data_IF_974309275382
#
_entry.id   IF_974309275382
#
_cell.length_a   1.000
_cell.length_b   1.000
_cell.length_c   1.000
_cell.angle_alpha   90.00
_cell.angle_beta   90.00
_cell.angle_gamma   90.00
#
_symmetry.space_group_name_H-M   'P 1'
#
loop_
_entity.id
_entity.type
_entity.pdbx_description
1 polymer ?
#
# COMPACT_ATOMS: atom_id res chain seq x y z
N UNK A 1 31.46 -4.29 8.45
CA UNK A 1 30.25 -3.94 9.54
C UNK A 1 30.20 -4.82 10.90
N UNK A 2 29.97 -3.77 11.81
CA UNK A 2 29.81 -4.51 13.13
C UNK A 2 28.67 -5.53 13.48
N UNK A 3 28.67 -6.92 13.41
CA UNK A 3 27.53 -7.78 13.33
C UNK A 3 26.47 -7.65 13.88
N UNK A 4 26.17 -6.72 14.95
CA UNK A 4 24.98 -5.57 15.48
C UNK A 4 24.31 -4.78 14.66
N UNK A 5 25.18 -4.02 13.72
CA UNK A 5 24.81 -3.35 13.30
C UNK A 5 24.20 -3.89 11.59
N UNK A 6 24.35 -4.97 11.35
CA UNK A 6 24.20 -5.78 10.01
C UNK A 6 22.58 -6.33 10.47
N UNK A 7 22.45 -7.13 12.00
CA UNK A 7 21.31 -7.58 12.39
C UNK A 7 20.63 -6.71 12.40
N UNK A 8 20.68 -5.56 13.16
CA UNK A 8 19.49 -4.37 13.25
C UNK A 8 18.76 -4.40 12.24
N UNK A 9 19.75 -3.51 10.85
CA UNK A 9 19.42 -3.46 10.02
C UNK A 9 18.50 -4.27 9.16
N UNK A 10 19.10 -5.56 9.25
CA UNK A 10 17.78 -6.48 8.69
C UNK A 10 17.11 -6.99 9.29
N UNK A 11 16.74 -6.52 10.83
CA UNK A 11 15.60 -6.81 11.47
C UNK A 11 14.14 -5.56 10.98
N UNK A 12 15.18 -4.41 10.96
CA UNK A 12 13.98 -3.23 10.44
C UNK A 12 13.69 -3.49 9.06
N UNK A 13 14.42 -4.12 8.07
CA UNK A 13 13.81 -4.48 6.63
C UNK A 13 12.66 -5.42 6.67
N UNK A 14 12.96 -6.49 7.72
CA UNK A 14 12.05 -7.62 7.91
C UNK A 14 10.78 -7.06 8.37
N UNK A 15 10.92 -6.52 9.52
CA UNK A 15 9.56 -5.52 10.01
C UNK A 15 8.60 -4.94 8.88
N UNK A 16 9.45 -4.22 8.37
CA UNK A 16 9.33 -2.86 7.85
C UNK A 16 8.20 -3.52 6.04
N UNK A 17 8.87 -5.18 5.92
CA UNK A 17 8.08 -6.11 4.37
C UNK A 17 6.99 -6.10 5.13
N UNK A 18 6.85 -6.61 6.52
CA UNK A 18 5.17 -7.20 7.12
C UNK A 18 4.38 -6.24 7.65
N UNK A 19 5.17 -5.22 8.26
CA UNK A 19 4.26 -3.84 8.92
C UNK A 19 4.24 -2.52 8.07
N UNK A 20 3.73 -2.61 7.06
CA UNK A 20 3.89 -1.83 5.50
C UNK A 20 3.20 -0.60 5.85
N UNK A 21 2.52 -0.13 5.99
CA UNK A 21 2.04 0.75 7.10
C UNK A 21 3.25 1.95 7.15
N UNK A 22 4.04 1.13 8.20
CA UNK A 22 5.31 2.08 8.67
C UNK A 22 6.87 1.58 7.65
N UNK A 23 5.99 1.06 6.98
CA UNK A 23 7.87 0.63 6.07
C UNK A 23 8.69 1.51 5.56
N UNK A 24 8.24 2.76 5.50
CA UNK A 24 8.88 3.76 5.38
C UNK A 24 9.74 4.59 6.59
N UNK A 25 9.18 4.24 7.60
CA UNK A 25 9.80 4.57 9.03
C UNK A 25 11.12 3.63 9.14
N UNK A 26 10.83 2.64 9.26
CA UNK A 26 11.81 1.33 9.19
C UNK A 26 12.99 1.54 8.44
N UNK A 27 12.70 2.12 7.03
CA UNK A 27 13.61 1.83 6.06
C UNK A 27 14.32 3.15 6.37
N UNK A 28 13.79 4.23 6.95
CA UNK A 28 14.52 5.34 7.25
C UNK A 28 15.59 5.13 8.54
N UNK A 29 15.31 4.60 9.72
CA UNK A 29 15.76 4.17 10.39
C UNK A 29 16.69 3.69 10.15
N UNK A 30 16.37 2.31 9.14
CA UNK A 30 17.51 1.11 8.79
C UNK A 30 18.79 2.38 7.68
N UNK A 31 18.63 3.56 6.95
CA UNK A 31 19.36 3.82 6.19
C UNK A 31 20.03 4.93 7.07
N UNK A 32 19.36 5.16 8.32
CA UNK A 32 20.30 6.31 9.79
C UNK A 32 21.52 4.99 10.08
N UNK A 33 21.41 3.82 10.40
CA UNK A 33 22.23 2.92 10.67
C UNK A 33 22.99 2.18 10.06
N UNK A 34 22.88 2.17 8.88
CA UNK A 34 23.67 1.32 7.52
C UNK A 34 24.77 2.80 7.34
N UNK A 35 24.35 4.18 7.20
CA UNK A 35 24.81 5.25 6.24
C UNK A 35 26.28 5.07 6.91
N UNK A 36 26.88 4.98 8.21
CA UNK A 36 27.92 5.48 8.77
C UNK A 36 29.07 3.89 8.32
N UNK A 37 28.26 3.28 7.57
CA UNK A 37 28.94 1.72 7.38
C UNK A 37 28.75 2.03 6.30
N UNK A 38 28.16 2.15 5.41
CA UNK A 38 27.77 2.24 3.56
C UNK A 38 27.19 3.53 3.23
N UNK A 39 27.56 5.11 2.85
CA UNK A 39 26.38 6.07 2.44
C UNK A 39 26.15 5.48 1.30
N UNK A 40 24.76 6.34 0.93
CA UNK A 40 23.93 6.05 -0.30
C UNK A 40 24.74 6.18 -1.37
N UNK A 41 26.00 7.65 -1.46
CA UNK A 41 26.50 7.67 -2.70
C UNK A 41 27.88 6.20 -2.70
N UNK A 42 28.43 6.60 -2.07
CA UNK A 42 29.23 4.92 -1.62
C UNK A 42 28.31 3.29 -2.59
N UNK A 43 26.98 3.50 -2.19
CA UNK A 43 26.59 2.11 -2.43
C UNK A 43 26.28 2.70 -4.04
N UNK A 44 25.69 3.93 -4.60
CA UNK A 44 25.36 4.24 -6.10
C UNK A 44 26.87 3.69 -6.67
N UNK A 45 28.21 4.11 -6.43
CA UNK A 45 29.67 4.05 -6.78
C UNK A 45 29.75 2.67 -7.13
N UNK A 46 29.33 1.76 -5.81
CA UNK A 46 29.60 0.04 -6.11
C UNK A 46 28.13 -0.09 -7.42
N UNK A 47 27.13 -0.04 -7.47
CA UNK A 47 26.34 -0.22 -8.83
C UNK A 47 26.49 0.06 -9.65
N UNK A 48 27.45 1.04 -10.12
CA UNK A 48 28.16 1.50 -11.25
C UNK A 48 29.02 0.70 -11.41
N UNK A 49 29.88 0.25 -10.82
CA UNK A 49 31.55 -0.30 -10.48
C UNK A 49 30.72 -1.70 -11.06
N UNK A 50 29.93 -2.32 -10.50
CA UNK A 50 29.12 -3.57 -10.98
C UNK A 50 28.42 -3.26 -12.33
N UNK A 51 27.73 -2.51 -12.62
CA UNK A 51 27.74 -2.17 -13.74
C UNK A 51 28.40 -2.65 -15.03
N UNK A 52 29.80 -1.49 -14.54
CA UNK A 52 31.19 -1.62 -15.32
C UNK A 52 31.22 -2.66 -15.99
N UNK A 53 31.83 -3.62 -14.55
CA UNK A 53 32.15 -4.86 -14.83
C UNK A 53 31.11 -5.86 -15.38
N UNK A 54 29.87 -5.57 -15.78
CA UNK A 54 29.06 -6.31 -16.56
C UNK A 54 29.73 -6.23 -17.81
N UNK A 55 29.63 -4.97 -18.15
CA UNK A 55 29.72 -4.78 -19.59
C UNK A 55 31.64 -5.01 -20.06
N UNK A 56 32.81 -5.48 -18.77
CA UNK A 56 34.07 -5.84 -19.27
C UNK A 56 33.69 -7.29 -20.48
N UNK A 57 33.37 -8.02 -20.14
CA UNK A 57 33.31 -9.19 -20.81
C UNK A 57 32.56 -8.90 -22.78
N UNK A 58 32.02 -8.06 -22.75
CA UNK A 58 31.87 -8.05 -24.40
C UNK A 58 33.08 -6.73 -24.74
N UNK A 59 33.57 -5.85 -23.70
CA UNK A 59 34.91 -4.65 -24.62
C UNK A 59 36.10 -5.78 -24.44
N UNK A 60 36.20 -6.77 -23.92
CA UNK A 60 37.25 -7.78 -24.16
C UNK A 60 37.22 -8.77 -24.97
N UNK A 61 36.17 -9.32 -25.20
CA UNK A 61 35.68 -10.01 -26.29
C UNK A 61 36.18 -8.91 -27.72
N UNK A 62 35.71 -7.48 -28.28
CA UNK A 62 35.89 -7.13 -28.90
C UNK A 62 37.65 -6.65 -29.32
N UNK A 63 38.16 -6.56 -28.05
CA UNK A 63 39.47 -6.14 -28.06
C UNK A 63 39.99 -7.43 -28.18
N UNK A 64 39.51 -8.55 -28.08
CA UNK A 64 40.64 -9.94 -28.87
C UNK A 64 40.44 -10.32 -30.31
N UNK A 65 39.13 -9.83 -30.77
CA UNK A 65 38.84 -9.46 -31.92
C UNK A 65 39.41 -9.01 -33.32
N UNK A 66 39.72 -8.00 -32.53
CA UNK A 66 41.04 -6.93 -33.33
C UNK A 66 42.35 -7.22 -32.69
N UNK A 67 42.60 -8.53 -32.16
CA UNK A 67 43.87 -8.79 -31.71
C UNK A 67 45.05 -7.73 -31.06
N UNK A 68 44.08 -6.81 -30.69
CA UNK A 68 44.87 -5.74 -29.10
C UNK A 68 44.80 -6.40 -28.05
N UNK A 69 45.96 -7.41 -27.81
CA UNK A 69 46.51 -8.32 -26.55
C UNK A 69 47.00 -7.11 -25.64
N UNK A 70 47.21 -6.03 -25.49
CA UNK A 70 47.93 -5.09 -24.31
C UNK A 70 46.26 -4.69 -23.94
N UNK A 71 45.50 -4.84 -24.82
CA UNK A 71 43.99 -3.56 -24.32
C UNK A 71 43.24 -5.13 -23.43
N UNK A 72 43.55 -6.33 -24.20
CA UNK A 72 43.08 -7.62 -23.23
C UNK A 72 43.31 -7.91 -22.27
N UNK A 73 44.62 -7.80 -21.73
CA UNK A 73 45.21 -7.99 -20.58
C UNK A 73 44.71 -7.20 -19.73
N UNK A 74 45.23 -5.76 -19.53
CA UNK A 74 44.55 -4.45 -18.66
C UNK A 74 43.42 -4.70 -18.35
N UNK A 75 42.43 -4.97 -19.36
CA UNK A 75 40.72 -5.20 -19.08
C UNK A 75 40.58 -6.48 -18.39
N UNK A 76 41.24 -7.43 -18.47
CA UNK A 76 41.57 -8.73 -17.82
C UNK A 76 41.45 -8.47 -15.77
N UNK A 77 42.77 -7.90 -16.21
CA UNK A 77 42.94 -7.50 -14.92
C UNK A 77 42.23 -6.45 -14.25
N UNK A 78 41.50 -5.08 -14.55
CA UNK A 78 40.92 -4.38 -13.70
C UNK A 78 39.27 -5.69 -13.68
N UNK A 79 38.97 -6.38 -14.25
CA UNK A 79 37.49 -6.87 -14.16
C UNK A 79 37.57 -7.87 -13.18
N UNK A 80 38.93 -8.18 -12.77
CA UNK A 80 39.55 -9.37 -11.59
C UNK A 80 39.68 -8.82 -10.27
N UNK A 81 40.39 -7.05 -10.61
CA UNK A 81 40.28 -5.79 -9.53
C UNK A 81 38.97 -5.71 -8.98
N UNK A 82 38.57 -5.37 -9.56
CA UNK A 82 36.71 -5.41 -9.60
C UNK A 82 36.05 -6.47 -8.95
N UNK A 83 36.00 -7.67 -9.57
CA UNK A 83 35.07 -9.01 -8.74
C UNK A 83 35.66 -8.68 -7.29
N UNK A 84 37.04 -9.11 -7.57
CA UNK A 84 37.38 -9.16 -6.20
C UNK A 84 36.74 -8.02 -5.00
N UNK A 85 37.21 -7.19 -5.42
CA UNK A 85 36.01 -5.76 -4.36
C UNK A 85 34.97 -6.13 -4.34
N UNK A 86 34.05 -6.32 -5.24
CA UNK A 86 32.58 -6.81 -5.01
C UNK A 86 32.69 -7.77 -4.16
N UNK A 87 32.98 -9.30 -4.63
CA UNK A 87 33.08 -10.14 -3.40
C UNK A 87 32.99 -10.27 -2.10
N UNK A 88 34.05 -9.06 -1.73
CA UNK A 88 34.78 -8.92 -0.26
C UNK A 88 33.54 -8.01 0.76
N UNK A 89 32.83 -7.10 -0.52
CA UNK A 89 31.32 -6.65 -0.05
C UNK A 89 30.27 -6.93 -0.30
N UNK A 90 30.01 -7.96 -0.71
CA UNK A 90 28.60 -9.07 -1.73
C UNK A 90 27.41 -8.52 -0.62
N UNK A 91 28.02 -9.33 0.66
CA UNK A 91 26.90 -9.13 1.94
C UNK A 91 26.43 -8.03 2.11
N UNK A 92 27.24 -6.79 2.55
CA UNK A 92 27.05 -5.76 2.79
C UNK A 92 26.24 -4.65 1.86
N UNK A 93 27.08 -5.22 0.26
CA UNK A 93 25.93 -4.50 -0.72
C UNK A 93 24.18 -5.19 -0.58
N UNK A 94 24.69 -6.13 -0.56
CA UNK A 94 22.91 -6.96 -0.46
C UNK A 94 22.10 -6.28 0.49
N UNK A 95 22.87 -5.95 1.46
CA UNK A 95 21.82 -5.89 2.78
C UNK A 95 21.22 -4.23 2.68
N UNK A 96 22.57 -3.43 2.05
CA UNK A 96 22.57 -2.41 1.63
C UNK A 96 21.68 -1.72 -0.10
N UNK A 97 21.26 -2.78 -0.64
CA UNK A 97 20.20 -3.06 -1.80
C UNK A 97 18.50 -2.72 -1.12
N UNK A 98 18.52 -3.63 -0.30
CA UNK A 98 17.17 -3.85 0.69
C UNK A 98 16.79 -2.43 1.37
N UNK A 99 17.61 -1.17 1.44
CA UNK A 99 17.51 -0.12 2.20
C UNK A 99 17.59 0.75 1.26
N UNK A 100 18.45 0.96 0.16
CA UNK A 100 19.05 2.16 -0.27
C UNK A 100 18.02 2.25 -2.02
N UNK A 101 17.41 0.58 -2.50
CA UNK A 101 16.83 0.53 -3.74
C UNK A 101 15.86 -0.09 -3.74
N UNK A 102 14.68 0.72 -3.09
CA UNK A 102 13.52 0.25 -2.22
C UNK A 102 12.59 0.58 -3.67
N UNK A 103 12.03 -0.01 -4.73
CA UNK A 103 11.00 0.21 -5.29
C UNK A 103 9.83 -0.09 -5.62
N UNK A 104 9.49 -1.51 -4.48
CA UNK A 104 8.36 -1.73 -4.42
C UNK A 104 7.12 -1.31 -3.38
N UNK A 105 6.28 -1.56 -3.95
CA UNK A 105 4.93 -0.88 -2.92
C UNK A 105 4.46 -2.69 -2.23
N UNK A 106 4.70 -2.78 -1.29
CA UNK A 106 4.00 -3.95 0.02
C UNK A 106 3.13 -4.62 0.06
N UNK A 107 2.26 -5.51 -0.31
CA UNK A 107 1.22 -5.41 -0.08
C UNK A 107 0.69 -5.67 1.68
N UNK A 108 -0.40 -5.54 2.77
CA UNK A 108 -0.24 -5.64 3.79
C UNK A 108 -0.92 -7.10 4.33
N UNK A 109 -0.07 -8.00 4.89
CA UNK A 109 -0.79 -9.54 4.78
C UNK A 109 -1.66 -9.62 5.34
N UNK A 110 -1.82 -8.74 6.70
CA UNK A 110 -2.45 -8.78 7.51
C UNK A 110 -4.28 -7.97 7.72
N UNK A 111 -3.87 -7.04 6.57
CA UNK A 111 -5.61 -5.77 5.56
C UNK A 111 -6.20 -7.01 4.94
N UNK A 112 -7.28 -6.67 5.29
CA UNK A 112 -8.38 -7.82 5.39
C UNK A 112 -9.00 -7.58 3.71
N UNK A 113 -9.11 -8.52 3.21
CA UNK A 113 -9.15 -8.78 2.09
C UNK A 113 -8.10 -9.33 0.86
N UNK A 114 -6.99 -8.75 1.11
CA UNK A 114 -5.74 -8.55 0.27
C UNK A 114 -4.78 -10.26 0.41
N UNK A 115 -5.52 -11.30 1.30
CA UNK A 115 -4.79 -12.76 1.40
C UNK A 115 -4.56 -13.05 -0.33
N UNK A 116 -4.97 -12.92 -0.87
CA UNK A 116 -5.33 -13.84 -2.55
C UNK A 116 -3.84 -13.17 -3.10
N UNK A 117 -3.47 -11.54 -2.76
CA UNK A 117 -2.22 -10.70 -3.69
C UNK A 117 -1.41 -10.71 -2.70
N UNK A 118 -1.24 -11.38 -1.61
CA UNK A 118 -0.13 -11.01 -0.72
C UNK A 118 1.09 -12.41 -0.57
N UNK A 119 0.73 -13.86 -1.52
CA UNK A 119 1.29 -14.87 -2.08
C UNK A 119 1.68 -15.59 -0.45
N UNK A 120 0.89 -15.50 0.68
CA UNK A 120 0.93 -15.38 1.97
C UNK A 120 -0.23 -16.52 2.31
N UNK A 121 -0.02 -17.85 2.32
CA UNK A 121 -1.80 -18.67 2.66
C UNK A 121 -2.15 -18.22 4.02
N UNK A 122 -3.52 -18.09 4.60
CA UNK A 122 -4.12 -17.59 5.51
C UNK A 122 -3.91 -18.41 6.92
N UNK A 123 -3.13 -19.83 6.79
CA UNK A 123 -2.44 -20.55 7.28
C UNK A 123 -1.12 -20.34 8.02
N UNK A 124 -0.82 -19.45 7.01
CA UNK A 124 0.88 -18.53 7.58
C UNK A 124 0.14 -17.47 8.49
N UNK A 125 -0.50 -16.83 8.68
CA UNK A 125 -0.45 -15.58 9.52
C UNK A 125 -0.08 -15.72 10.59
N UNK A 126 -0.66 -16.58 11.40
CA UNK A 126 -0.36 -16.86 12.71
C UNK A 126 0.99 -16.58 13.04
N UNK A 127 1.79 -17.92 12.21
CA UNK A 127 3.32 -17.85 12.04
C UNK A 127 4.17 -16.35 11.51
N UNK A 128 3.37 -15.58 10.93
CA UNK A 128 4.30 -14.39 10.35
C UNK A 128 3.88 -13.56 11.39
N UNK A 129 2.59 -13.44 12.55
CA UNK A 129 2.23 -12.60 13.47
C UNK A 129 3.32 -12.94 14.62
N UNK A 130 4.02 -14.39 14.63
CA UNK A 130 4.58 -14.77 15.87
C UNK A 130 5.75 -13.83 15.31
N UNK A 131 6.74 -14.50 13.88
CA UNK A 131 7.62 -13.76 13.93
C UNK A 131 7.89 -12.43 13.91
N UNK A 132 6.36 -11.68 13.41
CA UNK A 132 6.60 -10.14 13.78
C UNK A 132 7.06 -9.59 15.31
N UNK A 133 6.26 -10.37 16.12
CA UNK A 133 6.54 -9.94 17.32
C UNK A 133 7.49 -10.55 17.95
N UNK A 134 8.62 -11.62 17.70
CA UNK A 134 9.95 -11.50 18.17
C UNK A 134 10.82 -10.75 16.80
N UNK A 135 10.36 -10.00 15.95
CA UNK A 135 11.56 -8.78 15.49
C UNK A 135 11.00 -8.04 15.65
N UNK A 136 10.09 -7.07 16.51
CA UNK A 136 9.86 -6.34 17.46
C UNK A 136 10.18 -6.56 18.76
N UNK A 137 10.75 -7.57 19.42
CA UNK A 137 10.81 -7.31 21.07
C UNK A 137 12.27 -7.54 20.65
N UNK A 138 13.43 -7.77 19.36
CA UNK A 138 14.36 -8.07 19.08
C UNK A 138 14.79 -6.32 19.00
N UNK A 139 14.06 -5.92 18.02
CA UNK A 139 14.05 -4.32 17.90
C UNK A 139 14.13 -3.85 19.04
N UNK A 140 13.04 -4.04 19.93
CA UNK A 140 12.83 -2.70 21.33
C UNK A 140 14.08 -3.21 21.71
N UNK A 141 14.58 -4.11 22.18
CA UNK A 141 16.19 -4.47 22.28
C UNK A 141 17.50 -4.14 22.27
N UNK A 142 17.65 -3.50 20.63
CA UNK A 142 18.81 -3.88 20.38
C UNK A 142 19.08 -2.23 19.86
N UNK A 143 17.89 -1.29 19.38
CA UNK A 143 17.64 -0.15 18.94
C UNK A 143 17.00 0.53 20.06
N UNK A 144 17.76 0.96 21.00
CA UNK A 144 17.16 1.75 22.41
C UNK A 144 16.53 3.04 22.10
N UNK A 145 16.94 3.84 21.07
CA UNK A 145 16.69 5.46 20.85
C UNK A 145 15.00 4.84 20.28
N UNK A 146 14.87 4.06 20.06
CA UNK A 146 13.43 3.05 19.46
C UNK A 146 12.34 2.66 20.01
N UNK A 147 12.99 2.26 21.28
CA UNK A 147 12.25 0.98 21.97
C UNK A 147 10.71 1.64 22.14
N UNK A 148 9.93 2.75 22.32
CA UNK A 148 8.85 3.15 22.40
C UNK A 148 8.34 2.47 21.50
N UNK A 149 8.35 2.94 19.99
CA UNK A 149 7.73 2.98 18.91
C UNK A 149 7.34 1.34 18.28
N UNK A 150 8.93 0.76 18.88
CA UNK A 150 8.41 -1.44 18.87
C UNK A 150 7.22 -1.53 19.68
N UNK A 151 7.82 -1.34 20.52
CA UNK A 151 6.58 -1.66 21.83
C UNK A 151 5.33 -1.34 21.23
N UNK A 152 5.02 -0.28 20.69
CA UNK A 152 3.93 -0.06 20.25
C UNK A 152 3.31 -0.75 19.41
N UNK A 153 4.05 -1.29 18.28
CA UNK A 153 3.85 -2.16 17.27
C UNK A 153 3.30 -3.18 17.86
N UNK A 154 4.58 -3.66 18.70
CA UNK A 154 4.04 -4.99 19.07
C UNK A 154 3.00 -4.97 19.36
N UNK A 155 2.35 -4.49 20.60
CA UNK A 155 1.09 -4.27 21.71
C UNK A 155 -0.13 -4.35 20.24
N UNK A 156 0.17 -3.28 19.07
CA UNK A 156 -0.41 -3.80 18.07
C UNK A 156 -0.68 -5.10 17.62
N UNK A 157 0.42 -5.56 16.85
CA UNK A 157 0.28 -7.03 16.48
C UNK A 157 -0.13 -7.83 17.42
N UNK A 158 0.18 -7.72 19.06
CA UNK A 158 -0.63 -8.80 20.28
C UNK A 158 -1.75 -8.72 20.04
N UNK A 159 -3.00 -7.51 19.84
CA UNK A 159 -3.79 -7.39 20.14
C UNK A 159 -4.85 -7.75 19.18
N UNK A 160 -3.94 -8.63 17.76
CA UNK A 160 -4.93 -8.99 16.86
C UNK A 160 -5.41 -10.20 17.00
N UNK A 161 -6.70 -10.46 17.01
CA UNK A 161 -7.22 -11.62 17.22
C UNK A 161 -6.18 -12.49 16.52
N UNK A 162 -6.23 -13.92 17.23
CA UNK A 162 -5.95 -15.37 16.22
C UNK A 162 -6.60 -15.71 15.67
N UNK A 163 -6.42 -15.72 14.30
CA UNK A 163 -6.91 -16.67 13.27
C UNK A 163 -7.41 -17.67 13.54
N UNK A 164 -8.31 -18.16 14.70
CA UNK A 164 -8.26 -19.47 14.85
C UNK A 164 -8.50 -20.46 13.63
N UNK A 165 -8.21 -21.73 13.28
CA UNK A 165 -8.43 -22.34 12.87
C UNK A 165 -9.04 -23.52 13.15
N UNK A 166 -10.48 -23.40 13.72
CA UNK A 166 -11.13 -24.30 14.41
C UNK A 166 -12.54 -23.82 14.63
N UNK A 167 -13.26 -23.85 13.26
CA UNK A 167 -14.63 -23.39 13.56
C UNK A 167 -15.30 -25.02 13.74
N UNK A 168 -15.12 -25.56 14.86
CA UNK A 168 -16.24 -27.47 14.74
C UNK A 168 -17.76 -26.50 14.21
N UNK A 169 -17.65 -26.91 13.41
CA UNK A 169 -18.86 -26.22 12.41
C UNK A 169 -20.22 -27.11 13.45
N UNK A 170 -20.95 -26.72 14.35
CA UNK A 170 -22.10 -27.78 14.52
C UNK A 170 -22.87 -27.57 13.49
N UNK A 171 -22.88 -28.75 12.30
CA UNK A 171 -23.70 -28.64 11.22
C UNK A 171 -25.31 -28.79 11.26
N UNK A 172 -26.17 -27.91 11.12
CA UNK A 172 -27.14 -28.04 10.88
C UNK A 172 -27.42 -27.00 9.97
N UNK A 173 -27.06 -28.07 8.17
CA UNK A 173 -27.07 -27.54 7.08
C UNK A 173 -28.45 -28.37 6.52
N UNK A 174 -28.81 -26.83 5.92
CA UNK A 174 -30.35 -26.23 5.14
C UNK A 174 -30.04 -27.84 3.85
N UNK A 175 -31.20 -28.43 3.37
CA UNK A 175 -31.63 -29.29 2.37
C UNK A 175 -30.89 -28.89 1.10
N UNK A 176 -30.76 -27.53 0.62
CA UNK A 176 -29.72 -27.16 -0.34
C UNK A 176 -28.40 -27.59 -0.41
N UNK A 177 -27.60 -26.97 0.65
CA UNK A 177 -26.72 -26.97 1.25
C UNK A 177 -25.48 -29.00 1.05
N UNK A 178 -26.75 -29.66 1.68
CA UNK A 178 -26.14 -30.84 1.31
C UNK A 178 -26.30 -31.17 -0.11
N UNK A 179 -27.16 -30.62 -0.79
CA UNK A 179 -26.96 -30.94 -2.38
C UNK A 179 -25.89 -30.86 -2.99
N UNK A 180 -25.62 -29.47 -3.16
CA UNK A 180 -24.06 -29.15 -3.64
C UNK A 180 -22.70 -29.51 -2.88
N UNK A 181 -22.85 -29.81 -1.52
CA UNK A 181 -21.37 -31.04 -0.86
C UNK A 181 -21.75 -32.13 -1.60
N UNK A 182 -23.02 -32.83 -2.24
CA UNK A 182 -22.92 -34.11 -2.63
C UNK A 182 -22.57 -34.09 -3.80
N UNK A 183 -22.93 -33.17 -4.76
CA UNK A 183 -22.40 -32.67 -6.10
C UNK A 183 -21.11 -32.75 -6.25
N UNK A 184 -20.21 -31.93 -5.22
CA UNK A 184 -18.85 -31.72 -4.96
C UNK A 184 -17.71 -33.02 -4.57
N UNK A 185 -18.62 -33.99 -3.45
CA UNK A 185 -18.31 -35.17 -3.55
C UNK A 185 -18.02 -36.14 -4.37
N UNK A 186 -19.08 -35.81 -5.34
CA UNK A 186 -19.36 -36.83 -6.49
C UNK A 186 -18.17 -36.40 -7.89
N UNK A 187 -17.68 -35.12 -7.47
CA UNK A 187 -16.77 -34.52 -8.92
C UNK A 187 -15.67 -34.87 -8.53
N UNK A 188 -15.51 -34.73 -7.17
CA UNK A 188 -14.38 -35.28 -6.58
C UNK A 188 -13.93 -36.80 -6.37
N UNK A 189 -14.94 -37.60 -6.97
CA UNK A 189 -14.61 -38.95 -6.55
C UNK A 189 -14.90 -39.49 -5.79
N UNK A 190 -15.16 -38.56 -4.71
CA UNK A 190 -14.77 -39.26 -2.73
C UNK A 190 -16.65 -40.25 -2.69
N UNK A 191 -16.43 -40.86 -3.02
CA UNK A 191 -17.64 -42.00 -2.41
C UNK A 191 -18.01 -42.17 -0.99
N UNK A 192 -16.85 -42.25 -0.42
CA UNK A 192 -16.94 -42.61 1.18
C UNK A 192 -17.79 -41.57 1.23
N UNK A 193 -17.56 -39.62 1.50
CA UNK A 193 -18.11 -39.00 1.53
C UNK A 193 -19.89 -39.02 1.02
N UNK A 194 -19.35 -39.07 -0.08
CA UNK A 194 -20.88 -39.63 -0.59
C UNK A 194 -22.05 -40.19 0.17
N UNK A 195 -21.64 -40.86 0.52
CA UNK A 195 -21.98 -42.39 1.08
C UNK A 195 -23.00 -42.20 2.60
N UNK A 196 -21.87 -40.98 3.27
CA UNK A 196 -22.13 -40.39 4.50
C UNK A 196 -23.30 -39.50 4.43
N UNK A 197 -22.97 -38.48 3.14
CA UNK A 197 -24.10 -37.37 3.19
C UNK A 197 -25.10 -38.27 3.01
N UNK A 198 -25.46 -39.45 2.38
CA UNK A 198 -27.25 -39.94 2.07
C UNK A 198 -27.41 -40.61 3.32
N UNK A 199 -27.04 -41.31 4.08
CA UNK A 199 -27.36 -41.53 5.23
C UNK A 199 -27.82 -40.51 6.23
N UNK A 200 -27.22 -39.58 6.17
CA UNK A 200 -28.28 -38.31 6.87
C UNK A 200 -29.31 -37.66 6.66
N UNK A 201 -29.42 -37.94 5.27
CA UNK A 201 -30.52 -37.63 4.37
C UNK A 201 -31.34 -38.72 4.81
N UNK A 202 -31.47 -39.94 4.75
CA UNK A 202 -32.35 -41.08 5.27
C UNK A 202 -32.79 -41.01 6.27
N UNK A 203 -32.23 -40.73 7.72
CA UNK A 203 -32.50 -40.76 8.90
C UNK A 203 -32.85 -39.72 9.09
N UNK A 204 -33.34 -38.57 8.55
CA UNK A 204 -34.04 -37.16 8.94
C UNK A 204 -35.75 -37.57 8.52
N UNK A 205 -36.37 -38.04 9.17
CA UNK A 205 -37.79 -38.12 9.54
C UNK A 205 -38.05 -36.45 10.04
N UNK A 206 -39.43 -36.45 9.24
CA UNK A 206 -40.41 -34.90 9.48
C UNK A 206 -40.53 -34.80 10.64
N UNK A 207 -40.55 -33.53 11.26
CA UNK A 207 -41.92 -33.18 12.38
C UNK A 207 -42.37 -31.67 11.40
N UNK A 208 -43.76 -31.78 11.54
CA UNK A 208 -44.97 -30.79 10.92
C UNK A 208 -44.70 -29.23 11.04
N UNK A 209 -45.26 -28.72 10.09
CA UNK A 209 -45.43 -27.39 9.71
C UNK A 209 -46.05 -26.53 10.73
N UNK A 210 -45.13 -25.75 11.47
CA UNK A 210 -45.97 -24.17 12.18
C UNK A 210 -45.07 -22.78 11.63
N UNK A 211 -45.91 -22.42 11.25
CA UNK A 211 -45.46 -21.00 10.85
C UNK A 211 -44.95 -20.12 11.68
N UNK A 212 -43.69 -19.33 11.33
CA UNK A 212 -43.49 -18.34 12.20
C UNK A 212 -42.61 -17.45 10.84
N UNK A 213 -43.14 -16.25 11.02
CA UNK A 213 -42.51 -14.85 9.85
C UNK A 213 -40.82 -14.87 9.42
N UNK A 214 -41.35 -14.85 8.34
CA UNK A 214 -40.25 -14.23 7.37
C UNK A 214 -39.48 -12.96 7.75
N UNK A 215 -38.37 -12.88 8.69
CA UNK A 215 -37.57 -12.34 8.84
C UNK A 215 -36.05 -12.64 8.84
N UNK A 216 -35.73 -12.40 7.24
CA UNK A 216 -34.45 -12.73 6.60
C UNK A 216 -33.20 -12.28 7.77
N UNK A 217 -33.17 -12.74 8.81
CA UNK A 217 -31.82 -12.72 9.05
C UNK A 217 -30.88 -12.70 8.27
N UNK A 218 -30.22 -11.95 7.31
CA UNK A 218 -28.61 -12.24 6.58
C UNK A 218 -27.51 -12.41 7.33
N UNK A 219 -27.33 -13.49 7.97
CA UNK A 219 -26.05 -13.41 8.58
C UNK A 219 -25.11 -13.26 7.19
N UNK A 220 -24.56 -11.96 7.09
CA UNK A 220 -23.65 -11.74 6.50
C UNK A 220 -22.51 -11.56 7.75
N UNK A 221 -20.93 -12.04 7.94
CA UNK A 221 -20.25 -11.58 8.98
C UNK A 221 -20.40 -9.63 9.46
N UNK A 222 -20.45 -9.30 10.11
CA UNK A 222 -20.28 -7.95 10.51
C UNK A 222 -19.30 -7.78 9.68
N UNK A 223 -18.63 -6.43 8.83
CA UNK A 223 -17.01 -6.05 9.22
C UNK A 223 -17.64 -5.45 10.48
N UNK A 224 -17.00 -5.69 11.88
CA UNK A 224 -17.35 -4.69 12.61
C UNK A 224 -16.68 -3.00 12.19
N UNK A 225 -17.76 -2.54 12.23
CA UNK A 225 -17.71 -1.11 11.38
C UNK A 225 -17.18 -0.06 13.09
N UNK A 226 -16.91 -0.98 14.20
CA UNK A 226 -17.20 -0.07 15.22
C UNK A 226 -15.70 0.29 15.90
N UNK A 227 -14.27 -0.60 15.18
CA UNK A 227 -13.31 -0.39 16.15
C UNK A 227 -12.12 0.32 14.51
N UNK A 228 -12.83 1.33 14.51
CA UNK A 228 -11.80 1.77 13.37
C UNK A 228 -11.37 3.07 14.70
N UNK A 229 -10.12 3.23 14.61
CA UNK A 229 -9.17 4.19 15.55
C UNK A 229 -9.58 5.10 14.97
N UNK A 230 -10.40 6.23 16.18
CA UNK A 230 -10.90 7.61 15.95
C UNK A 230 -9.95 8.75 15.24
N UNK A 231 -10.06 8.77 14.10
CA UNK A 231 -8.51 10.39 13.56
C UNK A 231 -9.03 11.60 14.27
N UNK A 232 -8.50 11.55 15.52
CA UNK A 232 -8.02 12.46 16.68
C UNK A 232 -8.03 13.72 15.84
N UNK A 233 -8.23 14.53 16.01
CA UNK A 233 -8.21 16.03 15.13
C UNK A 233 -6.73 16.96 15.69
N UNK A 234 -5.97 17.06 14.48
CA UNK A 234 -4.40 16.97 14.70
C UNK A 234 -4.34 18.62 15.34
N UNK A 235 -3.79 19.02 16.08
CA UNK A 235 -3.40 19.79 17.00
C UNK A 235 -2.40 20.27 16.50
N UNK A 236 -2.27 21.24 15.29
CA UNK A 236 -0.85 21.46 14.53
C UNK A 236 -0.15 22.79 15.43
N UNK A 237 0.61 23.05 15.24
CA UNK A 237 1.48 24.01 16.37
C UNK A 237 1.38 25.21 15.83
N UNK A 238 1.23 26.66 16.28
CA UNK A 238 1.61 27.97 14.64
C UNK A 238 3.45 27.80 14.03
N UNK A 239 3.84 27.05 14.72
CA UNK A 239 5.22 27.38 14.16
C UNK A 239 4.79 25.84 13.07
N UNK A 240 3.97 24.42 13.30
CA UNK A 240 4.26 23.76 12.77
C UNK A 240 3.05 24.42 11.07
N UNK A 241 2.38 25.49 11.54
CA UNK A 241 1.70 25.85 9.95
C UNK A 241 2.11 26.82 9.49
N UNK A 242 3.25 27.75 9.52
CA UNK A 242 3.80 28.57 9.01
C UNK A 242 5.06 27.72 8.57
N UNK A 243 5.75 26.63 8.54
CA UNK A 243 6.51 25.87 8.25
C UNK A 243 5.40 25.18 6.96
N UNK A 244 4.46 24.74 7.58
CA UNK A 244 3.61 24.13 6.05
C UNK A 244 3.24 24.76 4.89
N UNK A 245 2.66 26.21 5.65
CA UNK A 245 2.80 27.66 4.70
C UNK A 245 3.70 27.13 3.42
N UNK A 246 5.37 28.07 4.18
CA UNK A 246 6.14 27.99 3.42
C UNK A 246 6.53 26.52 2.52
N UNK A 247 6.12 25.53 2.59
CA UNK A 247 5.93 24.72 1.76
C UNK A 247 4.91 24.15 0.31
N UNK A 248 4.09 25.34 1.19
CA UNK A 248 2.85 24.98 -0.24
C UNK A 248 1.81 24.51 0.48
N UNK A 249 2.37 24.00 1.67
CA UNK A 249 0.59 23.13 2.24
C UNK A 249 -0.27 24.05 3.43
N UNK A 250 -1.07 24.01 3.22
CA UNK A 250 -2.63 24.50 4.26
C UNK A 250 -3.00 23.52 4.83
N UNK A 251 -3.85 23.65 5.91
CA UNK A 251 -4.13 23.30 6.97
C UNK A 251 -5.79 23.13 6.18
N UNK A 252 -6.30 22.12 6.10
CA UNK A 252 -7.63 21.94 5.65
C UNK A 252 -8.39 20.89 7.21
N UNK A 253 -9.53 21.68 7.73
CA UNK A 253 -10.07 20.58 8.45
C UNK A 253 -11.37 20.10 7.32
N UNK A 254 -11.66 18.87 7.58
CA UNK A 254 -12.54 17.90 6.51
C UNK A 254 -13.72 17.82 7.56
N UNK A 255 -15.14 18.04 6.66
CA UNK A 255 -15.85 17.56 7.70
C UNK A 255 -16.88 15.75 7.50
N UNK A 256 -17.14 15.34 8.20
CA UNK A 256 -17.66 14.17 7.98
C UNK A 256 -18.19 13.65 7.15
N UNK A 257 -18.38 13.15 6.39
CA UNK A 257 -19.32 12.04 5.32
C UNK A 257 -19.73 11.07 5.78
N UNK A 258 -20.59 10.75 6.87
CA UNK A 258 -21.62 9.57 7.45
C UNK A 258 -22.15 9.46 6.29
N UNK A 259 -23.10 10.03 5.57
CA UNK A 259 -24.72 9.70 5.42
C UNK A 259 -23.69 8.72 3.55
N UNK A 260 -22.10 9.01 3.20
CA UNK A 260 -21.51 7.47 3.11
C UNK A 260 -21.43 6.56 3.62
N UNK A 261 -21.53 6.11 4.94
CA UNK A 261 -20.94 5.01 5.52
C UNK A 261 -21.22 4.05 5.26
N UNK A 262 -22.75 4.16 4.93
CA UNK A 262 -23.04 3.02 4.59
C UNK A 262 -22.96 2.09 3.11
N UNK A 263 -22.25 2.97 2.32
CA UNK A 263 -21.86 2.13 1.76
C UNK A 263 -20.28 1.42 1.17
N UNK A 264 -20.01 1.45 2.26
CA UNK A 264 -18.63 0.89 3.17
C UNK A 264 -19.50 -0.55 2.65
N UNK A 265 -20.43 -1.49 2.77
CA UNK A 265 -20.50 -2.79 2.73
C UNK A 265 -20.48 -3.42 1.27
N UNK A 266 -20.59 -2.27 0.50
CA UNK A 266 -20.89 -2.73 -1.11
C UNK A 266 -18.91 -2.20 -1.65
N UNK A 267 -18.02 -1.92 -0.53
CA UNK A 267 -16.36 -2.22 -1.49
C UNK A 267 -15.95 -3.53 -1.32
N UNK A 268 -15.68 -3.62 -2.06
CA UNK A 268 -14.73 -4.97 -2.69
C UNK A 268 -14.04 -5.82 -1.37
N UNK A 269 -15.24 -7.18 -1.92
CA UNK A 269 -13.94 -8.07 -1.05
C UNK A 269 -13.38 -9.24 -2.41
N UNK A 270 -12.81 -10.62 -1.33
CA UNK A 270 -12.58 -11.24 -2.42
C UNK A 270 -13.20 -12.25 -2.60
N UNK A 271 -14.30 -12.65 -2.02
CA UNK A 271 -15.51 -12.83 -2.33
C UNK A 271 -16.52 -12.55 -3.40
N UNK A 272 -16.91 -10.92 -3.82
CA UNK A 272 -17.15 -10.18 -4.11
C UNK A 272 -16.93 -10.36 -5.80
N UNK A 273 -15.70 -10.72 -6.09
CA UNK A 273 -14.92 -11.03 -7.64
C UNK A 273 -16.19 -11.97 -8.19
N UNK A 274 -16.94 -13.13 -7.70
CA UNK A 274 -18.01 -13.69 -8.48
C UNK A 274 -19.59 -12.88 -8.53
N UNK A 275 -19.28 -11.53 -8.04
CA UNK A 275 -20.56 -10.78 -8.69
C UNK A 275 -20.57 -9.99 -9.67
N UNK A 276 -19.80 -9.98 -9.76
CA UNK A 276 -19.35 -8.93 -11.48
C UNK A 276 -19.57 -7.59 -11.08
N UNK A 277 -19.88 -6.46 -12.62
CA UNK A 277 -20.19 -5.20 -12.48
C UNK A 277 -21.56 -4.94 -12.12
N UNK A 278 -22.29 -6.08 -11.56
CA UNK A 278 -24.13 -5.53 -11.36
C UNK A 278 -24.37 -5.50 -10.11
N UNK A 279 -23.18 -5.75 -8.91
CA UNK A 279 -23.09 -5.00 -7.68
C UNK A 279 -22.44 -3.27 -7.89
N UNK A 280 -22.57 -3.10 -8.76
CA UNK A 280 -22.06 -1.53 -8.49
C UNK A 280 -23.80 -1.01 -9.09
N UNK A 281 -24.19 -1.63 -9.89
CA UNK A 281 -25.68 -0.71 -10.55
C UNK A 281 -26.73 -0.42 -9.64
N UNK A 282 -26.54 -1.44 -8.92
CA UNK A 282 -27.64 -1.36 -7.76
C UNK A 282 -27.48 -0.79 -6.24
N UNK A 283 -26.67 0.26 -5.75
CA UNK A 283 -26.01 0.73 -5.08
C UNK A 283 -26.99 2.06 -4.62
N UNK A 284 -27.63 2.05 -3.39
CA UNK A 284 -28.67 3.49 -3.16
C UNK A 284 -27.66 4.25 -3.15
N UNK A 285 -26.90 5.36 -4.22
CA UNK A 285 -26.44 6.93 -3.71
C UNK A 285 -27.60 7.44 -3.12
N UNK A 286 -27.32 8.75 -2.11
CA UNK A 286 -28.07 9.91 -1.63
C UNK A 286 -28.72 10.84 -3.16
N UNK A 287 -30.22 10.77 -2.75
CA UNK A 287 -30.70 11.82 -3.78
C UNK A 287 -29.97 12.91 -4.04
N UNK A 288 -29.71 13.29 -5.33
CA UNK A 288 -29.50 14.28 -5.88
C UNK A 288 -27.48 14.11 -6.21
N UNK A 289 -27.11 12.74 -5.83
CA UNK A 289 -25.99 12.79 -5.89
C UNK A 289 -25.26 13.25 -7.36
N UNK A 290 -23.91 13.50 -7.79
CA UNK A 290 -23.30 13.28 -8.97
C UNK A 290 -23.58 12.60 -9.68
N UNK A 291 -23.68 12.39 -10.90
CA UNK A 291 -23.04 11.20 -11.68
C UNK A 291 -21.99 10.55 -11.97
N UNK A 292 -20.68 11.51 -11.61
CA UNK A 292 -19.57 10.60 -11.42
C UNK A 292 -19.11 10.55 -10.38
N UNK A 293 -20.07 10.50 -9.02
CA UNK A 293 -19.83 9.77 -7.82
C UNK A 293 -19.80 8.11 -7.89
N UNK A 294 -21.09 7.78 -9.10
CA UNK A 294 -21.57 6.77 -9.43
C UNK A 294 -20.23 5.94 -9.46
N UNK A 295 -19.52 6.34 -10.37
CA UNK A 295 -18.53 5.85 -11.20
C UNK A 295 -17.51 5.94 -10.31
N UNK A 296 -17.01 6.91 -9.86
CA UNK A 296 -16.11 6.73 -8.49
C UNK A 296 -16.58 5.43 -6.95
N UNK A 297 -17.57 5.30 -7.12
CA UNK A 297 -18.02 4.58 -5.90
C UNK A 297 -18.04 3.05 -6.70
N UNK A 298 -18.54 2.74 -7.67
CA UNK A 298 -17.95 1.38 -8.43
C UNK A 298 -16.70 1.34 -8.67
N UNK A 299 -15.87 1.74 -8.69
CA UNK A 299 -14.00 1.92 -8.04
C UNK A 299 -14.23 1.01 -6.98
N UNK A 300 -14.64 1.36 -5.94
CA UNK A 300 -14.19 1.06 -4.65
C UNK A 300 -14.91 -0.60 -4.25
N UNK A 301 -16.03 -0.65 -5.14
CA UNK A 301 -17.13 -1.87 -5.17
C UNK A 301 -16.61 -3.12 -5.55
N UNK A 302 -16.03 -3.01 -7.28
CA UNK A 302 -15.51 -4.17 -7.84
C UNK A 302 -13.85 -4.21 -8.30
N UNK A 303 -13.38 -3.32 -7.33
CA UNK A 303 -11.84 -3.46 -6.66
C UNK A 303 -10.97 -3.17 -6.02
N UNK A 304 -10.36 -3.85 -5.57
CA UNK A 304 -9.30 -4.09 -4.68
C UNK A 304 -8.30 -2.98 -5.08
N UNK A 305 -8.57 -1.86 -3.74
CA UNK A 305 -7.86 -0.78 -3.80
C UNK A 305 -6.74 -1.09 -2.74
N UNK A 306 -6.09 -0.07 -2.57
CA UNK A 306 -4.59 -0.19 -1.69
C UNK A 306 -4.25 1.29 -1.25
N UNK A 307 -3.68 2.14 0.24
CA UNK A 307 -3.19 2.62 -0.17
C UNK A 307 -1.31 2.69 -0.53
N UNK A 308 -0.74 3.75 -0.36
CA UNK A 308 1.09 3.64 -0.86
C UNK A 308 1.39 2.88 0.54
N UNK A 309 0.47 3.02 1.52
CA UNK A 309 1.45 1.79 2.57
C UNK A 309 0.77 0.87 2.32
N UNK A 310 0.21 0.14 1.30
CA UNK A 310 0.15 -0.98 0.89
C UNK A 310 -1.35 -1.78 1.82
N UNK A 311 -2.22 -1.28 2.36
CA UNK A 311 -3.09 -1.78 3.38
C UNK A 311 -4.33 -1.38 2.55
N UNK A 312 -5.49 -2.10 2.81
CA UNK A 312 -6.68 -1.90 2.13
C UNK A 312 -7.09 -0.47 1.72
N UNK A 313 -7.37 0.13 0.93
CA UNK A 313 -7.67 1.49 0.79
C UNK A 313 -9.01 1.64 0.91
N UNK A 314 -9.65 2.25 1.98
CA UNK A 314 -11.33 2.64 2.15
C UNK A 314 -11.28 4.03 2.32
N UNK A 315 -12.11 4.89 1.99
CA UNK A 315 -11.98 6.55 2.22
C UNK A 315 -12.65 6.59 3.72
N UNK A 316 -11.96 7.02 4.18
CA UNK A 316 -11.80 7.84 5.57
C UNK A 316 -13.33 9.06 5.39
N UNK A 317 -14.22 8.85 6.41
CA UNK A 317 -15.32 9.71 5.96
C UNK A 317 -15.79 10.17 7.53
N UNK A 318 -14.64 10.28 8.08
CA UNK A 318 -14.81 11.00 9.36
C UNK A 318 -14.36 12.02 9.52
N UNK A 319 -14.45 13.23 10.32
CA UNK A 319 -14.05 14.26 10.04
C UNK A 319 -12.56 14.54 11.07
N UNK A 320 -11.57 15.29 9.56
CA UNK A 320 -9.89 14.77 10.07
C UNK A 320 -9.26 16.29 9.98
N UNK A 321 -8.18 16.41 9.62
CA UNK A 321 -7.25 17.59 10.25
C UNK A 321 -6.16 17.02 9.25
N UNK A 322 -6.28 17.83 7.64
CA UNK A 322 -4.75 17.67 6.93
C UNK A 322 -4.13 18.52 6.66
N UNK A 323 -2.77 18.50 6.16
CA UNK A 323 -1.97 19.58 5.44
C UNK A 323 -1.58 19.03 4.26
N UNK A 324 -1.93 20.01 3.30
CA UNK A 324 -2.51 19.39 1.63
C UNK A 324 -2.25 21.02 1.07
N UNK A 325 -1.61 20.45 0.04
CA UNK A 325 -1.62 21.46 -1.58
C UNK A 325 -2.89 21.84 -2.09
N UNK A 326 -3.46 22.86 -1.53
CA UNK A 326 -4.56 23.40 -1.77
C UNK A 326 -4.69 24.59 -3.19
N UNK A 327 -3.44 24.65 -3.94
CA UNK A 327 -3.38 25.38 -5.38
C UNK A 327 -4.48 25.28 -6.37
N UNK A 328 -4.84 26.06 -7.24
CA UNK A 328 -6.29 25.76 -7.99
C UNK A 328 -5.74 25.11 -8.98
N UNK A 329 -6.31 24.33 -10.09
CA UNK A 329 -6.04 23.70 -11.03
C UNK A 329 -5.33 24.50 -11.97
N UNK A 330 -4.17 24.11 -12.71
CA UNK A 330 -3.65 25.25 -13.32
C UNK A 330 -4.35 25.04 -14.78
N UNK A 331 -4.46 25.93 -15.48
CA UNK A 331 -4.89 26.53 -16.73
C UNK A 331 -4.26 25.43 -17.59
N UNK A 332 -4.91 25.37 -18.87
CA UNK A 332 -4.28 24.35 -20.10
C UNK A 332 -3.14 25.08 -20.26
N UNK A 333 -1.98 24.72 -20.67
CA UNK A 333 -0.93 25.07 -20.73
C UNK A 333 0.12 26.03 -19.98
N UNK A 334 -0.82 25.96 -18.44
CA UNK A 334 0.25 26.89 -17.60
C UNK A 334 1.02 25.89 -16.58
N UNK A 335 2.25 26.77 -16.24
CA UNK A 335 2.66 25.89 -15.56
C UNK A 335 2.66 25.89 -14.27
N UNK A 336 1.94 24.48 -13.01
CA UNK A 336 1.57 23.91 -11.88
C UNK A 336 2.82 25.20 -11.04
N UNK A 337 1.89 25.75 -9.85
CA UNK A 337 2.85 26.21 -8.85
C UNK A 337 3.81 25.61 -7.99
N UNK A 338 5.04 26.38 -8.71
CA UNK A 338 6.22 25.95 -7.79
C UNK A 338 5.98 25.84 -6.30
N UNK A 339 6.36 24.82 -5.31
CA UNK A 339 6.46 24.59 -4.04
C UNK A 339 7.95 24.09 -3.54
N UNK A 340 8.23 24.76 -2.75
CA UNK A 340 9.33 24.51 -1.55
C UNK A 340 9.16 22.60 -1.53
N UNK A 341 8.00 22.46 -1.21
CA UNK A 341 7.64 20.92 -1.07
C UNK A 341 7.99 19.84 -2.27
N UNK A 342 8.10 20.50 -3.61
CA UNK A 342 8.30 19.45 -5.00
C UNK A 342 9.98 19.60 -4.85
N UNK A 343 10.39 20.83 -4.82
CA UNK A 343 12.09 21.05 -4.54
C UNK A 343 12.60 19.89 -3.52
N UNK A 344 11.84 19.84 -1.96
CA UNK A 344 12.25 19.25 -0.59
C UNK A 344 12.53 18.15 -1.15
N UNK A 345 11.74 17.36 -2.33
CA UNK A 345 11.44 16.24 -2.39
C UNK A 345 12.50 15.97 -3.55
N UNK A 346 13.12 16.61 -4.03
CA UNK A 346 14.18 16.05 -4.93
C UNK A 346 13.24 15.83 -6.77
N UNK A 347 12.01 16.29 -7.00
CA UNK A 347 11.26 16.60 -8.16
C UNK A 347 11.46 17.62 -9.28
N UNK A 348 12.29 17.28 -10.22
CA UNK A 348 12.03 18.14 -10.90
C UNK A 348 11.08 19.13 -11.44
N UNK A 349 9.45 18.84 -10.92
CA UNK A 349 8.62 19.24 -11.24
C UNK A 349 6.97 18.49 -10.51
N UNK A 350 6.06 18.61 -11.16
CA UNK A 350 4.66 18.13 -10.82
C UNK A 350 4.16 17.33 -12.00
N UNK A 351 4.09 17.94 -13.61
CA UNK A 351 3.88 16.69 -14.08
C UNK A 351 4.77 15.76 -14.75
N UNK A 352 4.38 15.41 -16.20
CA UNK A 352 5.33 14.47 -16.57
C UNK A 352 5.67 13.43 -15.89
N UNK A 353 5.76 13.02 -14.19
CA UNK A 353 5.95 12.49 -13.40
C UNK A 353 5.47 10.83 -13.44
N UNK A 354 6.51 9.78 -13.32
CA UNK A 354 5.83 8.56 -13.37
C UNK A 354 5.68 8.31 -11.63
N UNK A 355 4.83 7.51 -11.38
CA UNK A 355 4.48 6.95 -10.35
C UNK A 355 5.42 6.54 -9.18
N UNK A 356 6.51 6.05 -10.06
CA UNK A 356 7.52 4.77 -9.27
C UNK A 356 8.73 6.09 -9.18
N UNK A 357 8.41 7.23 -9.27
CA UNK A 357 9.56 8.25 -9.20
C UNK A 357 9.02 9.00 -8.07
N UNK A 358 7.77 9.36 -7.95
CA UNK A 358 7.05 10.38 -6.76
C UNK A 358 7.41 9.29 -5.69
N UNK A 359 6.86 8.20 -5.56
CA UNK A 359 7.18 6.67 -4.48
C UNK A 359 8.74 7.06 -4.13
N UNK A 360 9.83 6.80 -4.86
CA UNK A 360 11.09 7.46 -4.53
C UNK A 360 11.31 8.28 -4.09
N UNK A 361 10.94 9.41 -4.18
CA UNK A 361 11.02 10.68 -3.83
C UNK A 361 10.38 10.77 -2.36
N UNK A 362 8.86 10.24 -2.32
CA UNK A 362 8.66 10.19 -0.95
C UNK A 362 8.97 8.77 -0.01
N UNK A 363 10.06 8.31 -0.08
CA UNK A 363 10.53 6.93 0.62
C UNK A 363 11.86 7.56 0.89
N UNK A 364 12.21 8.48 0.05
CA UNK A 364 13.53 8.74 0.65
C UNK A 364 13.51 10.15 1.53
N UNK A 365 12.73 10.76 0.80
CA UNK A 365 12.61 12.29 2.12
C UNK A 365 11.40 12.64 2.60
N UNK A 366 10.69 11.69 2.34
CA UNK A 366 8.91 12.18 3.33
C UNK A 366 8.98 12.24 4.64
N UNK A 367 9.58 11.15 5.29
CA UNK A 367 9.77 11.06 6.79
C UNK A 367 10.52 12.66 7.56
N UNK A 368 11.66 12.63 6.72
CA UNK A 368 12.93 14.17 6.66
C UNK A 368 12.43 15.23 6.71
N UNK A 369 11.38 15.40 5.56
CA UNK A 369 10.31 16.77 5.39
C UNK A 369 9.48 16.72 6.77
N UNK A 370 8.86 16.15 7.02
CA UNK A 370 8.11 15.83 8.69
C UNK A 370 8.71 16.14 9.62
N UNK A 371 9.79 15.39 10.24
CA UNK A 371 10.77 15.77 11.17
C UNK A 371 11.47 16.95 11.07
N UNK A 372 12.07 17.12 9.99
CA UNK A 372 12.96 18.41 9.81
C UNK A 372 12.21 19.93 9.37
N UNK A 373 11.71 19.60 8.60
CA UNK A 373 10.56 20.57 8.04
C UNK A 373 9.63 21.59 8.58
N UNK A 374 8.37 20.47 8.79
CA UNK A 374 7.12 20.10 9.85
C UNK A 374 7.24 20.36 10.70
N UNK A 375 8.36 19.62 11.69
CA UNK A 375 8.21 19.28 13.22
C UNK A 375 7.51 18.42 13.40
N UNK A 376 6.55 17.91 12.57
CA UNK A 376 6.05 16.91 12.73
C UNK A 376 6.49 14.91 12.98
N UNK A 377 5.99 13.99 13.74
CA UNK A 377 6.43 12.76 13.90
C UNK A 377 6.13 11.99 12.84
N UNK A 378 7.06 11.40 11.73
CA UNK A 378 7.10 10.62 10.96
C UNK A 378 6.12 9.26 11.13
N UNK A 379 6.56 8.80 12.77
CA UNK A 379 5.46 7.81 13.22
C UNK A 379 4.08 8.11 13.39
N UNK A 380 3.81 9.02 13.24
CA UNK A 380 2.02 9.69 13.50
C UNK A 380 1.70 10.06 12.25
N UNK A 381 2.65 10.61 11.22
CA UNK A 381 1.99 11.54 9.97
C UNK A 381 2.80 10.94 8.65
N UNK A 382 2.43 10.60 7.74
CA UNK A 382 2.97 10.56 6.27
C UNK A 382 2.64 11.22 5.11
N UNK A 383 3.85 11.86 4.31
CA UNK A 383 3.57 12.74 3.29
C UNK A 383 3.05 11.37 2.32
N UNK A 384 2.23 12.00 1.69
CA UNK A 384 1.70 11.36 0.38
C UNK A 384 1.12 12.32 -0.74
N UNK A 385 0.91 11.36 -1.82
CA UNK A 385 -0.18 11.78 -2.97
C UNK A 385 -1.23 12.24 -2.13
N UNK A 386 -1.66 13.31 -2.78
CA UNK A 386 -3.24 13.29 -1.80
C UNK A 386 -4.41 12.51 -2.40
N UNK A 387 -4.84 11.84 -1.15
CA UNK A 387 -5.73 10.64 -1.17
C UNK A 387 -7.34 10.81 -1.84
N UNK A 388 -7.66 10.00 -2.29
CA UNK A 388 -8.89 10.55 -3.33
C UNK A 388 -10.26 11.16 -2.52
N UNK A 389 -10.44 10.62 -1.13
CA UNK A 389 -11.34 11.49 -0.42
C UNK A 389 -10.91 12.80 -0.02
N UNK A 390 -9.48 13.03 -0.28
CA UNK A 390 -9.18 14.19 0.52
C UNK A 390 -9.76 14.95 -0.56
N UNK A 391 -8.92 14.79 -2.16
CA UNK A 391 -9.14 15.63 -2.77
C UNK A 391 -10.70 15.99 -3.42
N UNK A 392 -11.35 15.02 -2.96
CA UNK A 392 -12.97 15.41 -3.54
C UNK A 392 -13.19 16.39 -2.17
N UNK A 393 -13.43 16.34 -1.25
CA UNK A 393 -13.57 16.69 0.13
C UNK A 393 -13.08 18.45 0.11
N UNK A 394 -11.77 18.54 -0.48
CA UNK A 394 -11.31 20.34 -0.79
C UNK A 394 -11.38 20.12 -2.20
N UNK A 395 -11.30 19.53 -3.04
CA UNK A 395 -11.96 20.12 -4.69
C UNK A 395 -13.40 20.48 -4.53
N UNK A 396 -14.01 20.56 -4.23
CA UNK A 396 -15.39 20.86 -4.01
C UNK A 396 -15.69 22.67 -3.54
N UNK A 397 -14.54 23.09 -2.13
CA UNK A 397 -14.82 24.41 -2.25
C UNK A 397 -13.38 25.38 -3.18
N UNK A 398 -12.34 24.66 -3.44
CA UNK A 398 -11.27 24.93 -4.71
C UNK A 398 -11.79 24.74 -5.77
N UNK A 399 -12.59 24.40 -6.26
CA UNK A 399 -13.19 24.16 -7.40
C UNK A 399 -12.33 22.87 -8.56
N UNK A 400 -11.70 22.37 -8.09
CA UNK A 400 -11.13 21.01 -8.69
C UNK A 400 -11.61 20.32 -9.76
N UNK A 401 -10.83 19.43 -10.76
CA UNK A 401 -11.67 18.87 -11.31
C UNK A 401 -12.27 19.39 -12.96
N UNK A 402 -11.92 20.59 -12.76
CA UNK A 402 -12.81 21.81 -14.38
C UNK A 402 -11.48 21.55 -15.33
N UNK A 403 -10.26 20.93 -15.05
CA UNK A 403 -9.28 21.25 -16.02
C UNK A 403 -9.13 19.75 -16.69
N UNK A 404 -8.72 19.68 -17.99
CA UNK A 404 -8.36 18.44 -18.85
C UNK A 404 -7.16 17.81 -18.61
N UNK A 405 -7.06 17.61 -17.10
CA UNK A 405 -5.94 16.66 -16.73
C UNK A 405 -6.04 15.82 -15.66
N UNK A 406 -5.17 14.96 -15.20
CA UNK A 406 -5.43 13.96 -14.14
C UNK A 406 -4.32 14.48 -12.47
N UNK A 407 -4.70 14.27 -11.84
CA UNK A 407 -4.05 14.16 -10.55
C UNK A 407 -3.55 12.90 -9.77
N UNK A 408 -2.46 12.88 -9.66
CA UNK A 408 -2.24 11.46 -9.02
C UNK A 408 -2.53 11.42 -7.83
N UNK A 409 -3.29 10.20 -7.18
CA UNK A 409 -3.64 9.96 -6.09
C UNK A 409 -2.79 9.19 -5.19
N UNK A 410 -3.11 9.17 -4.13
CA UNK A 410 -2.55 7.69 -2.57
C UNK A 410 -3.75 6.56 -2.95
N UNK A 411 -2.47 5.79 -3.33
CA UNK A 411 -2.48 3.90 -3.63
C UNK A 411 -2.93 3.90 -5.02
N UNK A 412 -2.86 2.34 -5.41
CA UNK A 412 -3.15 1.47 -6.13
C UNK A 412 -4.36 0.55 -6.71
N UNK A 413 -4.78 0.45 -7.44
CA UNK A 413 -5.55 -0.79 -8.08
C UNK A 413 -4.25 -1.60 -7.94
N UNK A 414 -5.21 -3.36 -7.43
CA UNK A 414 -4.19 -4.47 -7.60
C UNK A 414 -4.79 -4.78 -8.88
N UNK A 415 -3.79 -5.26 -9.96
CA UNK A 415 -4.58 -6.42 -10.64
C UNK A 415 -3.85 -7.65 -11.28
N UNK A 416 -4.33 -8.68 -11.43
CA UNK A 416 -3.75 -9.91 -11.82
C UNK A 416 -3.66 -9.99 -13.13
N UNK A 417 -2.66 -9.91 -13.70
CA UNK A 417 -1.98 -10.51 -14.90
C UNK A 417 -1.13 -11.89 -15.18
N UNK A 418 -2.05 -12.66 -16.13
CA UNK A 418 -0.77 -13.59 -15.83
C UNK A 418 -0.51 -14.83 -14.55
N UNK A 419 -1.47 -14.69 -13.68
CA UNK A 419 -1.31 -15.23 -12.45
C UNK A 419 -0.05 -13.91 -11.34
N UNK A 420 0.10 -13.03 -12.22
CA UNK A 420 1.21 -11.92 -11.15
C UNK A 420 0.69 -11.01 -10.90
N UNK A 421 0.56 -10.71 -9.45
CA UNK A 421 -0.24 -9.28 -8.76
C UNK A 421 0.67 -8.19 -9.49
N UNK A 422 0.05 -7.19 -10.12
CA UNK A 422 0.41 -5.62 -11.04
C UNK A 422 -0.36 -4.61 -10.45
N UNK A 423 0.53 -3.54 -9.55
CA UNK A 423 -0.17 -2.21 -9.21
C UNK A 423 -0.08 -1.45 -10.30
N UNK A 424 -1.52 -0.58 -10.37
CA UNK A 424 -1.66 0.30 -11.18
C UNK A 424 -1.91 2.03 -10.18
N UNK A 425 -1.43 2.71 -10.51
CA UNK A 425 -1.61 3.98 -9.66
C UNK A 425 -2.71 4.90 -10.10
N UNK A 426 -3.15 4.70 -8.97
CA UNK A 426 -4.73 5.71 -8.75
C UNK A 426 -4.27 7.28 -9.64
N UNK A 427 -5.41 7.92 -9.88
CA UNK A 427 -5.88 9.33 -10.57
C UNK A 427 -6.26 9.45 -10.95
N UNK A 428 -7.14 10.80 -11.42
CA UNK A 428 -8.54 11.06 -11.73
C UNK A 428 -8.16 12.98 -11.48
N UNK A 429 -9.76 13.35 -11.50
CA UNK A 429 -9.81 14.57 -11.54
C UNK A 429 -9.60 15.56 -13.01
N UNK A 430 -10.29 14.59 -14.19
CA UNK A 430 -10.35 15.29 -15.41
C UNK A 430 -11.56 15.54 -15.82
N UNK A 431 -11.77 16.66 -16.30
CA UNK A 431 -13.28 17.11 -16.32
C UNK A 431 -13.79 16.36 -17.60
N UNK A 432 -13.09 15.72 -18.15
CA UNK A 432 -13.57 15.12 -19.34
C UNK A 432 -14.45 13.46 -19.49
N UNK A 433 -14.04 12.82 -18.27
CA UNK A 433 -14.12 11.68 -18.08
C UNK A 433 -14.75 11.55 -16.27
N UNK A 434 -15.44 12.54 -16.02
CA UNK A 434 -16.29 12.44 -14.38
C UNK A 434 -15.31 13.88 -13.34
N UNK A 435 -14.27 14.41 -13.98
CA UNK A 435 -14.17 15.70 -12.97
C UNK A 435 -13.83 15.52 -11.65
N UNK A 436 -14.00 16.21 -10.93
CA UNK A 436 -14.22 16.35 -9.54
C UNK A 436 -14.02 14.47 -8.87
N UNK A 437 -15.22 13.56 -9.37
CA UNK A 437 -15.20 12.57 -8.83
C UNK A 437 -14.90 11.41 -9.78
N UNK A 438 -13.82 11.58 -10.84
CA UNK A 438 -13.24 10.88 -11.22
C UNK A 438 -12.23 10.10 -10.72
N UNK A 439 -12.23 8.71 -10.86
CA UNK A 439 -11.30 7.80 -9.94
C UNK A 439 -11.13 6.97 -11.51
N UNK A 440 -9.60 5.78 -11.71
CA UNK A 440 -8.58 5.79 -12.32
C UNK A 440 -7.67 5.18 -11.87
N UNK A 441 -6.85 4.01 -12.70
CA UNK A 441 -5.78 3.88 -12.33
C UNK A 441 -5.01 3.45 -14.05
N UNK A 442 -3.42 4.13 -14.29
CA UNK A 442 -2.57 4.04 -15.03
C UNK A 442 -1.24 3.30 -14.39
N UNK A 443 -0.73 2.94 -15.77
CA UNK A 443 0.62 2.33 -15.34
C UNK A 443 1.55 3.45 -14.41
N UNK A 444 2.41 2.26 -13.34
CA UNK A 444 3.07 3.30 -12.79
C UNK A 444 4.30 3.56 -13.33
N UNK A 445 4.47 3.61 -14.39
CA UNK A 445 5.57 3.66 -15.33
C UNK A 445 4.98 4.52 -16.15
N UNK A 446 3.64 5.10 -16.23
CA UNK A 446 3.01 6.19 -17.44
C UNK A 446 3.53 7.98 -16.44
N UNK A 447 4.00 8.17 -17.62
CA UNK A 447 4.15 9.90 -17.51
C UNK A 447 3.74 10.14 -18.68
N UNK A 448 3.03 11.72 -18.01
CA UNK A 448 2.34 12.28 -18.90
C UNK A 448 2.22 13.35 -18.38
N UNK A 449 2.24 15.09 -19.66
CA UNK A 449 2.30 15.90 -19.35
C UNK A 449 0.88 16.46 -18.29
N UNK A 450 -0.20 15.85 -18.65
CA UNK A 450 -1.58 15.37 -18.29
C UNK A 450 -1.69 14.84 -16.83
N UNK A 451 -0.51 14.75 -16.31
CA UNK A 451 -0.61 14.10 -15.10
C UNK A 451 0.21 14.58 -14.22
N UNK A 452 -0.55 15.20 -13.01
CA UNK A 452 0.06 16.22 -12.06
C UNK A 452 0.11 15.63 -10.30
N UNK A 453 1.52 15.69 -9.87
CA UNK A 453 1.76 15.43 -8.47
C UNK A 453 1.09 16.47 -7.34
N UNK A 454 0.03 16.26 -6.85
CA UNK A 454 -0.23 17.13 -5.77
C UNK A 454 -0.27 16.41 -4.50
N UNK A 455 0.13 16.80 -3.30
CA UNK A 455 0.55 16.16 -1.52
C UNK A 455 -0.14 16.48 -0.79
N UNK A 456 -0.14 15.26 0.23
CA UNK A 456 -0.67 15.69 1.34
C UNK A 456 -0.13 14.71 2.61
N UNK A 457 0.05 15.97 4.03
CA UNK A 457 0.33 15.07 4.90
C UNK A 457 -0.79 14.37 6.12
N UNK A 458 -0.92 13.14 6.10
CA UNK A 458 -2.02 12.69 6.78
C UNK A 458 -1.47 11.87 7.74
N UNK A 459 -2.14 11.50 8.65
CA UNK A 459 -2.34 10.84 9.93
C UNK A 459 -1.88 9.03 9.42
N UNK A 460 -1.05 8.50 10.01
CA UNK A 460 -0.94 7.35 9.37
C UNK A 460 -2.30 6.06 9.67
N UNK A 461 -2.73 6.42 10.82
CA UNK A 461 -3.92 6.04 11.45
C UNK A 461 -5.22 5.32 10.24
N UNK A 462 -5.27 6.73 9.45
CA UNK A 462 -6.23 6.93 8.17
C UNK A 462 -5.64 5.30 7.24
N UNK A 463 -4.75 5.19 7.12
CA UNK A 463 -3.82 4.48 6.04
C UNK A 463 -4.11 2.76 6.25
N UNK A 464 -4.17 2.52 7.75
CA UNK A 464 -4.52 0.91 8.45
C UNK A 464 -5.83 0.73 8.20
N UNK A 465 -5.91 -0.15 7.60
CA UNK A 465 -7.54 -0.95 7.41
C UNK A 465 -8.23 -1.11 8.76
N UNK A 466 -7.30 -1.59 9.91
CA UNK A 466 -7.56 -1.92 11.17
C UNK A 466 -7.23 -0.62 11.98
#
# INVERSE_FOLDING_TARGET
MDSAARTLVTALVEAGNIDTVYRDVYLDRARSVLAPVLSLEAFRRFEQERAALAELPLTIARALDNANWSLVKQLSERAQTLSHALDDKAALLQTARSVYDVRDVRLDPFSPGLEAFTRIARRELPTLRKRTLELLGTLERTDIGWRDFYGARWRVFQARPQTDAEVETVVTSSPAEALDSAREALKAGDLKRLAALAEVQIGGGMPSASAVSHAASLGGARVDDERRQELHPAAYSSETLARAQHLGLTSRHLEPRMELASLRRYAWTPSSDERGPGAAADMPLPSGSPEGLRDAVAMFAIHPLVTSGGARYLPSLVAEDVLVEDFPDPADAETPAASELVKSLGLPGRRGLPRIAIEQALLTHGARILEKELGLDPRIFRLVCIPPDVYVRVGEAEGWGRQPFWTHFDGYLIRTVMGQVRLQALAGGDVRYGGLYELLAVGREYDSDRLLARFAVVQRARMAAW
#
